data_IF_590246071680
#
_entry.id   IF_590246071680
#
_cell.length_a   1.000
_cell.length_b   1.000
_cell.length_c   1.000
_cell.angle_alpha   90.00
_cell.angle_beta   90.00
_cell.angle_gamma   90.00
#
_symmetry.space_group_name_H-M   'P 1'
#
loop_
_entity.id
_entity.type
_entity.pdbx_description
1 polymer ?
#
# COMPACT_ATOMS: atom_id res chain seq x y z
N UNK A 1 18.81 -4.14 26.28
CA UNK A 1 18.22 -3.21 27.00
C UNK A 1 17.49 -2.46 26.08
N UNK A 2 16.33 -1.81 26.44
CA UNK A 2 15.44 -1.18 25.58
C UNK A 2 15.93 0.43 25.72
N UNK A 3 15.58 0.84 24.53
CA UNK A 3 16.84 1.99 24.11
C UNK A 3 15.87 3.22 24.84
N UNK A 4 16.53 3.83 25.74
CA UNK A 4 15.74 5.14 26.63
C UNK A 4 15.13 6.02 26.22
N UNK A 5 15.72 6.55 24.92
CA UNK A 5 14.58 7.30 24.14
C UNK A 5 13.64 6.90 23.63
N UNK A 6 13.80 5.57 22.78
CA UNK A 6 12.04 5.05 22.65
C UNK A 6 11.07 5.08 23.57
N UNK A 7 11.76 4.22 25.19
CA UNK A 7 10.91 4.53 25.98
C UNK A 7 10.04 5.90 26.52
N UNK A 8 11.08 7.24 26.26
CA UNK A 8 10.56 8.14 26.41
C UNK A 8 9.31 8.64 25.37
N UNK A 9 9.60 8.38 24.01
CA UNK A 9 9.01 8.28 23.13
C UNK A 9 7.46 7.55 23.52
N UNK A 10 7.43 6.55 23.66
CA UNK A 10 6.12 5.69 23.89
C UNK A 10 5.53 6.67 25.18
N UNK A 11 6.23 7.51 26.23
CA UNK A 11 5.19 7.87 27.26
C UNK A 11 4.86 9.23 26.18
N UNK A 12 5.93 9.93 25.34
CA UNK A 12 4.89 11.06 24.91
C UNK A 12 4.02 10.72 24.20
N UNK A 13 3.85 9.62 22.98
CA UNK A 13 2.72 9.04 22.24
C UNK A 13 1.86 8.74 23.63
N UNK A 14 1.75 8.50 24.40
CA UNK A 14 1.00 8.09 25.42
C UNK A 14 -0.08 9.57 25.99
N UNK A 15 0.77 10.50 25.95
CA UNK A 15 0.34 12.03 26.13
C UNK A 15 -0.35 12.90 25.64
N UNK A 16 -0.12 12.51 24.03
CA UNK A 16 -0.83 12.75 22.90
C UNK A 16 0.28 13.87 22.21
N UNK A 17 1.29 14.01 23.09
CA UNK A 17 2.77 14.88 22.75
C UNK A 17 3.71 14.73 20.87
N UNK A 18 3.10 14.32 20.02
CA UNK A 18 3.52 13.62 19.12
C UNK A 18 4.66 14.51 18.47
N UNK A 19 5.05 15.83 18.68
CA UNK A 19 6.70 16.19 18.17
C UNK A 19 7.39 16.02 18.78
N UNK A 20 6.90 15.95 20.24
CA UNK A 20 8.18 15.54 21.06
C UNK A 20 8.58 13.99 20.83
N UNK A 21 7.76 13.29 20.86
CA UNK A 21 7.90 11.74 20.49
C UNK A 21 8.71 11.51 19.37
N UNK A 22 8.58 12.51 18.11
CA UNK A 22 9.26 12.26 16.92
C UNK A 22 10.76 12.80 17.66
N UNK A 23 11.34 13.90 17.74
CA UNK A 23 12.24 14.35 18.44
C UNK A 23 13.08 12.60 19.12
N UNK A 24 12.21 11.85 20.09
CA UNK A 24 12.68 11.50 21.06
C UNK A 24 13.35 9.64 20.02
N UNK A 25 12.23 9.55 18.57
CA UNK A 25 12.69 8.75 18.09
C UNK A 25 13.44 8.69 17.14
N UNK A 26 13.84 10.24 16.52
CA UNK A 26 15.00 10.62 16.08
C UNK A 26 16.79 10.10 16.65
N UNK A 27 16.23 10.47 17.94
CA UNK A 27 17.28 9.94 18.71
C UNK A 27 17.71 8.36 18.89
N UNK A 28 16.52 7.50 18.65
CA UNK A 28 16.63 6.13 18.99
C UNK A 28 17.07 5.35 17.63
N UNK A 29 16.73 6.00 16.18
CA UNK A 29 17.02 5.66 15.13
C UNK A 29 18.37 6.35 14.94
N UNK A 30 18.80 6.94 15.49
CA UNK A 30 20.67 7.77 15.48
C UNK A 30 21.31 6.49 16.29
N UNK A 31 21.03 5.88 17.56
CA UNK A 31 21.67 4.69 18.05
C UNK A 31 21.24 3.35 17.42
N UNK A 32 20.18 2.86 17.07
CA UNK A 32 19.75 1.82 16.52
C UNK A 32 19.33 1.85 15.30
N UNK A 33 20.13 2.89 13.87
CA UNK A 33 19.59 2.65 12.44
C UNK A 33 18.84 1.74 12.06
N UNK A 34 19.13 0.37 12.32
CA UNK A 34 17.91 -0.92 11.86
C UNK A 34 16.77 -1.47 12.77
N UNK A 35 16.61 -0.64 13.29
CA UNK A 35 15.43 -1.23 14.19
C UNK A 35 14.02 -0.64 13.77
N UNK A 36 13.61 -1.68 12.74
CA UNK A 36 12.10 -1.55 12.38
C UNK A 36 11.24 -0.59 12.82
N UNK A 37 11.07 -1.09 14.06
CA UNK A 37 10.00 -0.66 15.04
C UNK A 37 10.11 1.05 15.37
N UNK A 38 11.63 1.54 15.66
CA UNK A 38 10.96 3.17 16.10
C UNK A 38 10.91 3.75 14.45
N UNK A 39 11.14 3.26 13.33
CA UNK A 39 10.21 4.04 12.00
C UNK A 39 8.94 3.80 11.86
N UNK A 40 8.30 2.38 12.20
CA UNK A 40 6.99 2.33 12.31
C UNK A 40 6.39 3.57 13.22
N UNK A 41 6.95 3.55 14.29
CA UNK A 41 6.17 4.39 15.26
C UNK A 41 6.67 5.69 15.30
N UNK A 42 7.71 6.39 14.15
CA UNK A 42 7.55 7.33 14.23
C UNK A 42 6.85 8.09 12.93
N UNK A 43 6.82 7.28 11.78
CA UNK A 43 6.16 7.19 10.32
C UNK A 43 3.92 7.21 11.26
N UNK A 44 3.76 6.40 12.32
CA UNK A 44 2.39 6.95 13.06
C UNK A 44 2.60 8.14 13.49
N UNK A 45 3.30 8.42 14.17
CA UNK A 45 3.72 10.00 14.53
C UNK A 45 3.56 11.06 13.42
N UNK A 46 4.52 11.16 12.10
CA UNK A 46 3.88 11.53 11.42
C UNK A 46 2.53 11.84 10.35
N UNK A 47 1.86 10.19 10.36
CA UNK A 47 0.41 10.35 10.06
C UNK A 47 -0.47 10.89 10.77
N UNK A 48 -0.27 10.73 12.36
CA UNK A 48 -0.91 11.65 13.15
C UNK A 48 -1.31 13.22 13.36
N UNK A 49 0.10 13.73 12.54
CA UNK A 49 0.29 15.67 12.36
C UNK A 49 0.35 15.48 11.02
N UNK A 50 -0.57 14.62 9.88
CA UNK A 50 -0.70 14.91 8.40
C UNK A 50 0.51 14.78 7.58
N UNK A 51 1.69 14.64 7.70
CA UNK A 51 2.99 14.83 7.92
C UNK A 51 3.01 13.36 6.31
N UNK A 52 2.18 13.30 5.48
CA UNK A 52 1.84 11.71 4.78
C UNK A 52 3.44 11.77 4.25
N UNK A 53 3.99 12.05 3.62
CA UNK A 53 5.04 11.79 2.44
C UNK A 53 6.15 11.17 3.81
N UNK A 54 6.76 12.03 4.80
CA UNK A 54 7.46 11.66 5.98
C UNK A 54 7.12 10.37 6.49
N UNK A 55 5.61 10.54 6.85
CA UNK A 55 4.95 8.65 6.94
C UNK A 55 5.74 7.84 5.93
N UNK A 56 5.20 8.36 5.09
CA UNK A 56 5.24 7.11 3.72
C UNK A 56 7.05 6.71 3.68
N UNK A 57 8.09 7.62 3.88
CA UNK A 57 9.40 7.55 4.02
C UNK A 57 9.59 6.33 5.15
N UNK A 58 9.16 6.43 6.07
CA UNK A 58 8.99 5.75 7.67
C UNK A 58 8.78 4.09 7.24
N UNK A 59 7.27 4.05 7.24
CA UNK A 59 6.89 2.70 6.82
C UNK A 59 7.47 2.06 5.36
N UNK A 60 8.21 2.63 4.67
CA UNK A 60 8.93 1.91 3.76
C UNK A 60 10.08 1.94 3.90
N UNK A 61 10.69 2.71 4.86
CA UNK A 61 11.83 1.78 5.55
C UNK A 61 11.86 0.65 6.67
N UNK A 62 10.90 0.69 7.44
CA UNK A 62 10.29 -0.30 8.45
C UNK A 62 10.17 -1.28 8.01
N UNK A 63 9.05 -1.71 6.80
CA UNK A 63 8.67 -2.54 5.82
C UNK A 63 10.23 -3.44 5.28
N UNK A 64 11.10 -2.24 4.93
CA UNK A 64 12.53 -2.99 4.22
C UNK A 64 12.85 -3.63 5.51
N UNK A 65 13.42 -3.40 6.80
CA UNK A 65 14.08 -3.73 7.25
C UNK A 65 13.11 -5.03 8.44
N UNK A 66 11.85 -5.22 8.32
CA UNK A 66 11.01 -6.09 9.20
C UNK A 66 10.13 -6.49 8.18
N UNK A 67 10.26 -7.23 6.75
CA UNK A 67 8.94 -7.76 5.85
C UNK A 67 7.99 -8.45 6.55
N UNK A 68 8.65 -8.95 7.38
CA UNK A 68 7.83 -10.24 7.69
C UNK A 68 6.54 -9.64 8.71
N UNK A 69 6.43 -8.70 9.11
CA UNK A 69 4.93 -8.28 10.51
C UNK A 69 4.22 -7.18 9.57
N UNK A 70 3.01 -8.09 9.11
CA UNK A 70 1.64 -7.64 9.06
C UNK A 70 1.34 -5.80 9.24
N UNK A 71 1.15 -6.06 10.56
CA UNK A 71 1.36 -4.05 10.68
C UNK A 71 1.76 -3.26 10.66
N UNK A 72 3.02 -3.68 10.02
CA UNK A 72 3.65 -2.18 8.76
C UNK A 72 3.20 -2.04 7.35
N UNK A 73 2.66 -3.04 6.88
CA UNK A 73 2.24 -3.30 5.68
C UNK A 73 0.62 -2.61 5.97
N UNK A 74 -0.13 -2.94 6.29
CA UNK A 74 -1.40 -2.37 7.44
C UNK A 74 -1.08 -0.70 7.16
N UNK A 75 0.19 -0.58 8.25
CA UNK A 75 0.28 0.89 8.42
C UNK A 75 0.49 1.66 7.07
N UNK A 76 1.41 1.23 6.30
CA UNK A 76 1.54 1.57 4.71
C UNK A 76 0.64 1.96 3.62
N UNK A 77 -0.01 0.86 4.18
CA UNK A 77 -1.78 1.08 3.18
C UNK A 77 -2.41 1.69 3.56
N UNK A 78 -2.85 2.39 4.86
CA UNK A 78 -3.30 3.50 5.37
C UNK A 78 -3.05 5.06 4.57
N UNK A 79 -1.56 5.09 4.81
CA UNK A 79 -0.60 6.27 4.50
C UNK A 79 -1.02 6.12 3.43
N UNK A 80 -0.99 5.56 2.23
CA UNK A 80 -0.91 5.38 0.50
C UNK A 80 -1.97 6.37 0.13
N UNK A 81 -3.33 5.29 1.08
CA UNK A 81 -4.64 5.84 0.53
C UNK A 81 -4.85 7.00 1.12
N UNK A 82 -4.14 7.82 2.12
CA UNK A 82 -4.17 9.52 2.72
C UNK A 82 -3.91 10.00 1.74
N UNK A 83 -2.48 9.62 1.21
CA UNK A 83 -2.26 10.49 -0.30
C UNK A 83 -2.90 10.06 -1.59
N UNK A 84 -4.26 9.39 -1.61
CA UNK A 84 -4.66 9.20 -2.96
C UNK A 84 -3.94 7.82 -3.69
N UNK A 85 -3.42 7.11 -2.87
CA UNK A 85 -2.62 6.02 -4.02
C UNK A 85 -3.54 4.62 -3.29
N UNK A 86 -5.33 4.84 -3.14
CA UNK A 86 -5.98 3.41 -3.23
C UNK A 86 -5.83 2.55 -3.57
N UNK A 87 -5.17 2.17 -4.93
CA UNK A 87 -4.70 1.07 -5.22
C UNK A 87 -3.20 0.35 -4.41
N UNK A 88 -2.62 1.33 -4.37
CA UNK A 88 -1.42 0.85 -3.30
C UNK A 88 -1.41 0.40 -2.30
N UNK A 89 -2.54 0.89 -1.61
CA UNK A 89 -3.12 0.98 -0.20
C UNK A 89 -3.39 -0.55 -0.07
N UNK A 90 -4.78 -0.83 -1.24
CA UNK A 90 -5.59 -2.32 -1.34
C UNK A 90 -3.86 -3.32 -1.18
N UNK A 91 -3.15 -3.13 -1.88
CA UNK A 91 -1.91 -4.11 -2.67
C UNK A 91 -1.53 -4.33 -0.70
N UNK A 92 -0.87 -3.42 -0.28
CA UNK A 92 -0.53 -3.69 1.09
C UNK A 92 -1.14 -3.89 2.08
N UNK A 93 -2.71 -3.87 2.10
CA UNK A 93 -3.33 -4.72 2.86
C UNK A 93 -3.83 -6.17 2.49
N UNK A 94 -3.72 -6.47 1.38
CA UNK A 94 -3.81 -8.09 0.82
C UNK A 94 -2.53 -8.43 1.60
N UNK A 95 -1.24 -7.67 1.49
CA UNK A 95 -0.06 -8.52 1.74
C UNK A 95 -0.22 -8.77 3.78
N UNK A 96 -0.85 -7.93 4.41
CA UNK A 96 -0.79 -7.75 5.90
C UNK A 96 -2.35 -8.80 6.07
N UNK A 97 -2.95 -9.10 5.63
CA UNK A 97 -4.14 -10.18 5.91
C UNK A 97 -3.52 -11.25 5.64
N UNK A 98 -2.78 -11.42 4.35
CA UNK A 98 -1.77 -12.98 3.86
C UNK A 98 -0.73 -12.95 5.26
N UNK A 99 0.14 -12.47 5.90
CA UNK A 99 0.54 -12.31 6.98
C UNK A 99 -0.09 -12.42 8.26
N UNK A 100 -1.00 -11.97 8.96
CA UNK A 100 -2.01 -11.79 9.35
C UNK A 100 -3.61 -12.46 9.26
N UNK A 101 -4.11 -13.42 8.93
CA UNK A 101 -5.14 -13.73 8.70
C UNK A 101 -6.02 -13.56 9.54
N UNK A 102 -5.70 -13.53 11.28
CA UNK A 102 -6.52 -13.57 11.86
C UNK A 102 -6.70 -11.53 12.25
N UNK A 103 -6.53 -10.81 11.45
CA UNK A 103 -6.42 -9.32 11.66
C UNK A 103 -7.65 -8.80 11.10
N UNK A 104 -8.67 -8.65 11.92
CA UNK A 104 -9.87 -8.39 11.41
C UNK A 104 -10.02 -6.59 10.67
N UNK A 105 -9.03 -6.14 11.64
CA UNK A 105 -8.87 -4.45 11.53
C UNK A 105 -8.58 -4.40 10.14
N UNK A 106 -7.39 -4.98 9.41
CA UNK A 106 -7.16 -4.99 8.39
C UNK A 106 -7.98 -5.54 6.96
N UNK A 107 -8.90 -6.93 7.18
CA UNK A 107 -9.67 -6.93 6.34
C UNK A 107 -10.69 -5.92 6.32
N UNK A 108 -11.50 -5.36 7.17
CA UNK A 108 -11.87 -3.93 7.01
C UNK A 108 -11.17 -2.87 6.90
N UNK A 109 -10.60 -2.60 6.66
CA UNK A 109 -9.83 -1.57 5.68
C UNK A 109 -9.69 -2.14 4.19
N UNK A 110 -9.32 -3.50 4.12
CA UNK A 110 -8.96 -3.79 2.79
C UNK A 110 -10.62 -3.26 1.92
N UNK A 111 -11.82 -3.90 2.49
CA UNK A 111 -13.07 -3.57 2.47
C UNK A 111 -13.67 -2.04 2.10
N UNK A 112 -13.45 -1.23 3.13
CA UNK A 112 -13.40 -0.26 2.76
C UNK A 112 -12.89 0.44 1.60
N UNK A 113 -11.10 -0.09 1.24
CA UNK A 113 -10.61 0.23 -0.08
C UNK A 113 -11.17 -0.11 -1.55
N UNK A 114 -11.27 -1.28 -1.16
CA UNK A 114 -11.93 -2.43 -2.22
C UNK A 114 -13.48 -1.31 -3.26
N UNK A 115 -14.25 -1.30 -2.36
CA UNK A 115 -15.23 -0.43 -1.91
C UNK A 115 -15.32 0.77 -2.99
N UNK A 116 -14.45 1.84 -2.17
CA UNK A 116 -14.15 3.27 -2.54
C UNK A 116 -14.02 2.82 -4.54
N UNK A 117 -13.38 1.68 -4.74
CA UNK A 117 -12.84 1.15 -5.85
C UNK A 117 -13.70 0.80 -6.66
N UNK A 118 -15.01 -0.07 -6.10
CA UNK A 118 -15.88 -0.61 -6.75
C UNK A 118 -16.23 -1.61 -6.77
N UNK A 119 -15.26 -2.38 -5.99
CA UNK A 119 -15.23 -3.65 -6.21
C UNK A 119 -15.80 -4.58 -4.77
N UNK A 120 -17.33 -4.44 -5.46
CA UNK A 120 -18.23 -4.74 -4.25
C UNK A 120 -17.88 -6.08 -4.05
N UNK A 121 -17.68 -7.03 -4.64
CA UNK A 121 -17.48 -8.94 -4.49
C UNK A 121 -16.88 -8.89 -2.91
N UNK A 122 -15.11 -8.22 -3.55
CA UNK A 122 -14.56 -8.08 -2.70
C UNK A 122 -14.10 -7.72 -1.40
N UNK A 123 -14.94 -6.70 -1.26
CA UNK A 123 -15.43 -5.96 -0.17
C UNK A 123 -16.33 -6.68 0.67
N UNK A 124 -17.31 -7.29 0.27
CA UNK A 124 -18.38 -7.78 1.37
C UNK A 124 -17.87 -9.06 1.65
N UNK A 125 -16.47 -9.43 0.68
CA UNK A 125 -16.18 -11.05 1.30
C UNK A 125 -15.30 -10.50 2.61
N UNK A 126 -14.36 -9.64 2.33
CA UNK A 126 -13.22 -9.01 3.24
C UNK A 126 -14.44 -8.54 4.83
N UNK A 127 -15.42 -7.55 4.57
CA UNK A 127 -16.28 -7.27 5.44
C UNK A 127 -16.64 -8.73 6.56
N UNK A 128 -17.19 -9.77 5.59
CA UNK A 128 -17.60 -11.21 6.15
C UNK A 128 -16.56 -11.34 6.83
N UNK A 129 -15.16 -11.85 6.41
CA UNK A 129 -14.16 -12.07 6.86
C UNK A 129 -14.14 -11.65 8.34
N UNK A 130 -13.83 -9.96 8.70
CA UNK A 130 -13.45 -8.88 9.70
C UNK A 130 -14.69 -9.14 10.41
N UNK A 131 -15.92 -9.25 10.17
CA UNK A 131 -17.45 -9.94 11.18
C UNK A 131 -17.15 -11.06 11.53
N UNK A 132 -16.54 -11.97 11.51
CA UNK A 132 -16.38 -13.48 11.50
C UNK A 132 -17.13 -14.45 11.46
N UNK A 133 -17.56 -13.88 10.02
CA UNK A 133 -19.03 -14.61 9.82
C UNK A 133 -18.63 -15.50 8.39
N UNK A 134 -17.49 -15.79 7.99
CA UNK A 134 -16.98 -16.30 7.06
C UNK A 134 -15.08 -16.32 7.55
N UNK A 135 -14.42 -17.81 7.94
CA UNK A 135 -13.28 -18.07 8.35
C UNK A 135 -12.65 -18.00 6.41
N UNK A 136 -11.09 -17.47 6.53
CA UNK A 136 -10.62 -17.07 5.55
C UNK A 136 -10.29 -19.19 5.53
N UNK A 137 -10.91 -19.66 4.52
CA UNK A 137 -10.49 -20.55 3.94
C UNK A 137 -9.25 -20.62 3.36
N UNK A 138 -8.09 -20.83 3.79
CA UNK A 138 -7.01 -21.36 2.92
C UNK A 138 -7.40 -21.81 1.63
N UNK A 139 -7.52 -21.10 0.38
CA UNK A 139 -7.89 -21.42 -0.61
C UNK A 139 -6.41 -22.02 -1.17
N UNK A 140 -5.90 -23.18 -0.82
CA UNK A 140 -4.92 -23.81 -1.64
C UNK A 140 -4.98 -23.52 -3.08
N UNK A 141 -4.38 -23.01 -3.64
CA UNK A 141 -4.56 -22.61 -5.64
C UNK A 141 -5.65 -21.48 -5.57
N UNK A 142 -5.30 -19.81 -5.24
CA UNK A 142 -5.59 -19.15 -6.49
C UNK A 142 -6.72 -19.40 -7.80
N UNK A 143 -7.42 -19.16 -7.48
CA UNK A 143 -8.22 -18.55 -8.97
C UNK A 143 -8.77 -17.35 -9.69
N UNK A 144 -7.85 -16.67 -8.82
CA UNK A 144 -7.39 -15.39 -9.64
C UNK A 144 -5.74 -15.85 -10.51
N UNK A 145 -5.89 -15.58 -11.61
CA UNK A 145 -4.41 -15.87 -12.45
C UNK A 145 -3.73 -15.13 -11.86
N UNK A 146 -2.37 -15.09 -11.55
CA UNK A 146 -1.49 -14.64 -10.74
C UNK A 146 -1.15 -13.16 -11.75
N UNK A 147 -1.51 -12.12 -10.83
CA UNK A 147 -1.04 -10.87 -11.60
C UNK A 147 0.43 -11.20 -11.85
N UNK A 148 0.64 -12.04 -12.90
CA UNK A 148 2.45 -11.45 -13.23
C UNK A 148 2.09 -10.74 -13.94
N UNK A 149 3.07 -9.79 -14.17
CA UNK A 149 3.64 -8.48 -14.43
C UNK A 149 4.22 -9.43 -15.61
N UNK A 150 3.33 -9.93 -16.52
CA UNK A 150 3.79 -10.01 -18.13
C UNK A 150 4.23 -9.14 -18.37
N UNK A 151 5.52 -8.71 -18.26
CA UNK A 151 6.23 -7.26 -19.26
C UNK A 151 6.29 -8.13 -20.25
N UNK A 152 6.48 -9.43 -20.61
CA UNK A 152 6.62 -10.17 -22.03
C UNK A 152 4.96 -9.78 -22.64
N UNK A 153 3.84 -10.11 -22.24
CA UNK A 153 2.57 -10.10 -23.03
C UNK A 153 2.59 -8.46 -23.15
N UNK A 154 2.71 -7.66 -22.26
CA UNK A 154 2.23 -6.26 -22.49
C UNK A 154 3.20 -5.49 -23.47
N UNK A 155 4.29 -5.81 -23.55
CA UNK A 155 5.47 -5.72 -24.65
C UNK A 155 5.14 -6.22 -25.98
N UNK A 156 4.60 -7.54 -25.90
CA UNK A 156 4.35 -7.91 -27.32
C UNK A 156 2.83 -7.05 -27.49
N UNK A 157 2.14 -7.19 -26.47
CA UNK A 157 0.86 -6.40 -27.09
C UNK A 157 0.84 -4.34 -27.33
N UNK A 158 1.74 -4.35 -26.95
CA UNK A 158 2.44 -2.74 -27.30
C UNK A 158 3.33 -2.80 -28.81
N UNK A 159 3.93 -3.62 -28.49
CA UNK A 159 4.76 -3.98 -29.79
C UNK A 159 4.36 -4.21 -31.01
N UNK A 160 2.87 -5.00 -31.25
CA UNK A 160 2.18 -5.71 -31.74
C UNK A 160 1.24 -4.06 -32.35
N UNK A 161 0.63 -3.63 -31.40
CA UNK A 161 -0.01 -2.38 -31.98
C UNK A 161 1.02 -1.27 -32.26
N UNK A 162 1.97 -1.49 -31.88
CA UNK A 162 3.44 -0.13 -33.05
C UNK A 162 3.27 -0.86 -34.08
N UNK A 163 3.73 -2.06 -34.36
CA UNK A 163 4.23 -2.32 -35.66
C UNK A 163 2.75 -2.23 -36.52
N UNK A 164 1.61 -3.03 -36.38
CA UNK A 164 0.03 -2.31 -36.94
C UNK A 164 -0.27 -1.02 -37.36
N UNK A 165 0.36 0.30 -36.30
CA UNK A 165 0.29 1.84 -36.35
C UNK A 165 1.12 1.75 -38.09
N UNK A 166 2.31 1.10 -37.79
CA UNK A 166 3.02 1.46 -39.30
C UNK A 166 3.63 0.90 -40.21
N UNK A 167 2.66 -0.50 -40.28
CA UNK A 167 2.66 -1.43 -41.34
C UNK A 167 1.29 -1.41 -42.09
N UNK A 168 0.07 -0.69 -40.96
CA UNK A 168 -1.28 -0.41 -41.62
C UNK A 168 -1.50 1.40 -41.77
N UNK A 169 -1.99 1.14 -43.13
CA UNK A 169 -2.20 2.82 -43.99
C UNK A 169 -3.50 3.57 -43.17
N UNK A 170 -4.33 2.86 -43.11
CA UNK A 170 -5.63 3.07 -42.43
C UNK A 170 -5.14 3.71 -40.39
N UNK A 171 -4.92 2.42 -40.29
CA UNK A 171 -4.17 2.88 -38.58
C UNK A 171 -3.63 4.23 -38.42
N UNK A 172 -2.34 3.90 -39.17
CA UNK A 172 -1.44 5.27 -38.92
C UNK A 172 -2.40 6.78 -39.32
N UNK A 173 -3.04 6.56 -40.38
CA UNK A 173 -3.88 7.76 -40.49
C UNK A 173 -4.77 8.39 -39.39
N UNK A 174 -5.76 7.21 -38.70
CA UNK A 174 -6.49 7.33 -37.28
C UNK A 174 -5.41 7.81 -36.37
N UNK A 175 -4.69 7.14 -36.50
CA UNK A 175 -3.65 7.41 -35.05
C UNK A 175 -2.79 9.36 -35.09
N UNK A 176 -2.64 8.97 -36.37
CA UNK A 176 -1.75 10.79 -36.81
C UNK A 176 -2.67 11.97 -36.54
N UNK A 177 -4.28 11.55 -36.35
CA UNK A 177 -5.17 12.11 -36.80
C UNK A 177 -5.67 12.68 -35.08
N UNK A 178 -5.69 11.47 -34.09
CA UNK A 178 -5.91 11.65 -32.81
C UNK A 178 -4.58 12.43 -32.17
N UNK A 179 -3.21 12.51 -32.47
CA UNK A 179 -1.87 13.16 -32.36
C UNK A 179 -2.22 14.45 -32.91
N UNK A 180 -2.67 14.80 -33.87
CA UNK A 180 -3.26 16.22 -34.21
C UNK A 180 -4.21 16.84 -32.91
N UNK A 181 -5.58 16.10 -32.82
CA UNK A 181 -6.38 16.44 -32.16
C UNK A 181 -6.24 16.52 -30.28
N UNK A 182 -5.01 16.47 -29.74
CA UNK A 182 -4.45 16.29 -28.94
C UNK A 182 -5.15 15.81 -27.67
N UNK A 183 -5.48 14.60 -27.78
CA UNK A 183 -6.54 13.64 -26.30
C UNK A 183 -7.30 13.84 -25.91
N UNK A 184 -8.29 14.79 -26.63
CA UNK A 184 -9.53 15.02 -26.25
C UNK A 184 -10.76 13.68 -26.64
N UNK A 185 -10.45 12.86 -25.30
CA UNK A 185 -11.89 11.59 -25.34
C UNK A 185 -12.93 12.67 -25.51
N UNK A 186 -13.98 12.74 -26.31
CA UNK A 186 -15.02 12.55 -25.96
C UNK A 186 -15.91 11.75 -25.02
#
# INVERSE_FOLDING_TARGET
MSNKFYIKSLEKIKKGKLAEAILFLDKAIEEEPTNAIYYSERGVCFLNTEQYGKALGDMNTSVKLDPDYAYRYASRGFVKDRMGDTKGGIADYEIAVKLDPEDSIAYNNLGLLQEKLGYQKSSKRNFAIADGEVKEQQETKSSLPPITPNALETKKTVFSIIKNVFTNSSTRKEFVTFIKNGFKIE
#
